data_IF_169210754236
#
_entry.id   IF_169210754236
#
_cell.length_a   1.000
_cell.length_b   1.000
_cell.length_c   1.000
_cell.angle_alpha   90.00
_cell.angle_beta   90.00
_cell.angle_gamma   90.00
#
_symmetry.space_group_name_H-M   'P 1'
#
loop_
_entity.id
_entity.type
_entity.pdbx_description
1 polymer ?
#
# COMPACT_ATOMS: atom_id res chain seq x y z
N UNK A 1 -4.46 -3.71 -16.28
CA UNK A 1 -5.24 -2.71 -15.64
C UNK A 1 -3.90 -2.69 -14.40
N UNK A 2 -3.46 -1.82 -13.89
CA UNK A 2 -2.75 -1.81 -12.89
C UNK A 2 -3.40 -2.65 -11.57
N UNK A 3 -2.43 -3.24 -10.86
CA UNK A 3 -3.35 -3.50 -9.47
C UNK A 3 -3.60 -2.44 -8.83
N UNK A 4 -4.71 -2.28 -8.45
CA UNK A 4 -5.10 -1.36 -7.49
C UNK A 4 -4.11 -1.63 -6.18
N UNK A 5 -3.76 -1.00 -4.97
CA UNK A 5 -2.89 -1.88 -3.84
C UNK A 5 -3.57 -1.86 -3.30
N UNK A 6 -2.98 -3.31 -2.43
CA UNK A 6 -3.94 -3.14 -0.92
C UNK A 6 -3.77 -2.51 0.19
N UNK A 7 -5.01 -2.15 0.21
CA UNK A 7 -4.81 -0.83 1.24
C UNK A 7 -4.92 -2.05 2.81
N UNK A 8 -4.27 -1.20 3.66
CA UNK A 8 -4.41 -1.44 4.88
C UNK A 8 -5.77 -0.88 5.67
N UNK A 9 -5.84 -1.32 6.66
CA UNK A 9 -7.72 -0.92 7.75
C UNK A 9 -7.50 0.56 8.36
N UNK A 10 -5.81 0.84 8.30
CA UNK A 10 -5.54 2.43 8.86
C UNK A 10 -5.71 2.89 7.15
N UNK A 11 -5.14 2.64 6.48
CA UNK A 11 -5.42 3.46 5.54
C UNK A 11 -7.09 3.61 4.91
N UNK A 12 -7.42 2.14 4.48
CA UNK A 12 -8.70 2.77 4.49
C UNK A 12 -9.32 3.83 4.99
N UNK A 13 -9.20 3.33 6.77
CA UNK A 13 -9.84 4.45 7.06
C UNK A 13 -9.59 5.85 7.65
N UNK A 14 -8.18 6.26 7.02
CA UNK A 14 -7.84 7.78 6.28
C UNK A 14 -8.01 8.35 4.88
N UNK A 15 -8.57 7.18 4.10
CA UNK A 15 -8.62 7.76 3.03
C UNK A 15 -10.39 8.19 3.21
N UNK A 16 -11.22 7.10 3.79
CA UNK A 16 -12.17 7.24 4.23
C UNK A 16 -12.67 9.07 5.02
N UNK A 17 -11.83 9.29 5.75
CA UNK A 17 -11.75 10.54 6.27
C UNK A 17 -11.49 11.43 5.52
N UNK A 18 -10.53 11.40 4.67
CA UNK A 18 -10.33 12.60 4.19
C UNK A 18 -11.30 12.38 3.22
N UNK A 19 -12.09 11.97 2.36
CA UNK A 19 -13.32 11.67 1.47
C UNK A 19 -14.59 12.63 1.90
N UNK A 20 -14.74 11.87 3.37
CA UNK A 20 -15.64 12.93 4.02
C UNK A 20 -15.68 14.51 4.33
N UNK A 21 -14.24 14.65 4.54
CA UNK A 21 -13.67 16.23 4.77
C UNK A 21 -14.10 16.69 3.26
N UNK A 22 -13.85 16.46 1.98
CA UNK A 22 -13.85 16.74 0.97
C UNK A 22 -15.49 16.69 0.47
N UNK A 23 -16.42 15.80 0.92
CA UNK A 23 -17.43 15.83 0.61
C UNK A 23 -18.42 17.01 1.79
N UNK A 24 -17.93 17.44 2.82
CA UNK A 24 -18.10 18.43 3.92
C UNK A 24 -17.96 19.96 3.55
N UNK A 25 -16.68 19.66 2.83
CA UNK A 25 -16.02 21.35 2.19
C UNK A 25 -17.11 21.53 0.77
N UNK A 26 -17.39 20.35 -0.13
CA UNK A 26 -18.37 20.48 -1.35
C UNK A 26 -19.75 21.20 -0.72
N UNK A 27 -20.26 20.77 0.05
CA UNK A 27 -21.57 21.26 0.51
C UNK A 27 -21.32 23.14 1.33
N UNK A 28 -19.93 23.03 1.61
CA UNK A 28 -19.61 24.95 1.42
C UNK A 28 -19.16 25.77 0.40
N UNK A 29 -19.32 24.80 -0.61
CA UNK A 29 -19.58 25.51 -1.84
C UNK A 29 -18.31 25.29 -2.83
N UNK A 30 -18.55 25.11 -4.40
CA UNK A 30 -17.65 24.83 -5.29
C UNK A 30 -16.10 25.70 -5.31
N UNK A 31 -16.45 26.74 -4.16
CA UNK A 31 -14.87 27.47 -4.21
C UNK A 31 -14.15 27.00 -3.32
N UNK A 32 -14.26 25.91 -2.80
CA UNK A 32 -13.45 25.43 -1.48
C UNK A 32 -12.28 24.83 -1.69
N UNK A 33 -11.13 24.93 -1.77
CA UNK A 33 -10.19 24.00 -2.03
C UNK A 33 -10.08 22.78 -1.52
N UNK A 34 -9.88 21.78 -2.61
CA UNK A 34 -9.81 20.46 -2.18
C UNK A 34 -8.33 20.01 -2.08
N UNK A 35 -7.41 20.41 -2.41
CA UNK A 35 -6.34 20.49 -3.23
C UNK A 35 -5.54 19.40 -1.95
N UNK A 36 -5.58 19.96 -1.06
CA UNK A 36 -4.72 19.55 0.35
C UNK A 36 -5.39 18.27 1.06
N UNK A 37 -6.59 18.24 0.70
CA UNK A 37 -7.51 16.37 0.63
C UNK A 37 -6.91 15.81 -0.19
N UNK A 38 -6.69 16.14 -0.98
CA UNK A 38 -6.39 14.66 -2.83
C UNK A 38 -5.01 15.08 -2.64
N UNK A 39 -3.90 15.30 -2.13
CA UNK A 39 -3.02 15.08 -1.90
C UNK A 39 -2.21 14.04 -0.63
N UNK A 40 -3.51 14.20 0.10
CA UNK A 40 -3.11 13.59 1.50
C UNK A 40 -3.60 11.43 1.05
N UNK A 41 -4.62 12.01 0.23
CA UNK A 41 -5.08 10.31 -0.44
C UNK A 41 -4.09 9.81 -1.17
N UNK A 42 -3.34 10.72 -1.89
CA UNK A 42 -2.47 10.46 -3.44
C UNK A 42 -1.27 9.95 -2.69
N UNK A 43 -0.90 10.51 -1.34
CA UNK A 43 0.19 10.08 -0.55
C UNK A 43 0.08 8.61 0.22
N UNK A 44 -1.44 8.18 0.30
CA UNK A 44 -1.90 7.31 1.02
C UNK A 44 -1.39 6.63 -0.28
N UNK A 45 -1.93 6.29 -1.50
CA UNK A 45 -2.58 5.73 -2.35
C UNK A 45 -0.84 5.15 -2.97
N UNK A 46 0.64 6.50 -2.57
CA UNK A 46 1.59 5.95 -3.18
C UNK A 46 2.41 5.39 -1.79
N UNK A 47 1.86 5.63 -0.79
CA UNK A 47 2.72 4.82 0.34
C UNK A 47 2.04 3.28 0.17
N UNK A 48 0.89 2.85 -0.05
CA UNK A 48 0.79 2.21 -0.28
C UNK A 48 1.29 0.82 -1.85
N UNK A 49 1.57 1.27 -2.09
CA UNK A 49 2.36 0.92 -3.80
C UNK A 49 3.37 0.72 -3.04
N UNK A 50 4.06 1.36 -2.50
CA UNK A 50 6.05 1.45 -1.90
C UNK A 50 5.92 0.06 -0.98
N UNK A 51 4.62 -0.04 -0.27
CA UNK A 51 5.08 -1.08 0.89
C UNK A 51 4.29 -2.45 -0.19
N UNK A 52 3.92 -2.39 -0.81
CA UNK A 52 3.42 -3.58 -1.72
C UNK A 52 4.70 -4.26 -2.48
N UNK A 53 5.34 -2.93 -2.95
CA UNK A 53 6.78 -3.28 -3.74
C UNK A 53 7.84 -4.43 -2.98
N UNK A 54 8.18 -3.55 -1.33
CA UNK A 54 8.69 -3.94 -0.95
C UNK A 54 8.39 -5.52 -0.06
N UNK A 55 7.13 -5.64 0.16
CA UNK A 55 6.51 -7.12 0.25
C UNK A 55 7.37 -7.84 -0.46
N UNK A 56 6.95 -7.36 -1.70
CA UNK A 56 6.93 -8.64 -2.91
C UNK A 56 8.34 -9.00 -2.84
N UNK A 57 9.34 -7.82 -2.91
CA UNK A 57 10.66 -7.92 -3.18
C UNK A 57 11.29 -8.94 -1.41
N UNK A 58 10.31 -8.79 -0.64
CA UNK A 58 11.28 -9.34 1.00
C UNK A 58 10.47 -11.01 0.44
N UNK A 59 9.25 -11.09 0.13
CA UNK A 59 8.77 -12.30 -0.41
C UNK A 59 9.77 -13.31 -1.58
N UNK A 60 10.10 -12.33 -2.22
CA UNK A 60 11.29 -12.95 -3.23
C UNK A 60 12.46 -13.14 -2.90
N UNK A 61 13.03 -13.18 -2.23
CA UNK A 61 14.13 -13.08 -1.00
C UNK A 61 13.88 -13.63 0.06
N UNK A 62 12.91 -13.82 0.56
CA UNK A 62 12.61 -15.04 1.49
C UNK A 62 12.78 -16.65 0.64
N UNK A 63 11.44 -16.32 -0.44
CA UNK A 63 11.64 -17.33 -1.09
C UNK A 63 12.95 -18.29 -1.57
N UNK A 64 14.38 -17.40 -2.12
CA UNK A 64 15.28 -17.92 -2.78
C UNK A 64 16.19 -18.35 -1.40
N UNK A 65 16.21 -17.73 0.12
CA UNK A 65 17.11 -18.00 1.05
C UNK A 65 16.41 -19.32 1.32
N UNK A 66 14.77 -19.95 1.38
CA UNK A 66 14.12 -20.67 1.68
C UNK A 66 14.85 -21.77 0.52
N UNK A 67 14.68 -21.50 -0.92
CA UNK A 67 14.92 -22.73 -1.62
C UNK A 67 16.86 -23.34 -1.80
N UNK A 68 17.32 -21.90 -0.84
CA UNK A 68 19.03 -22.34 -0.71
C UNK A 68 18.69 -23.39 0.72
N UNK A 69 18.45 -23.34 1.45
CA UNK A 69 18.34 -23.69 2.69
C UNK A 69 17.82 -25.65 2.38
N UNK A 70 16.98 -25.52 1.51
CA UNK A 70 16.28 -26.60 1.54
C UNK A 70 17.59 -27.84 0.62
N UNK A 71 18.04 -26.58 -0.51
CA UNK A 71 19.40 -27.70 -1.46
C UNK A 71 20.02 -27.68 -0.22
N UNK A 72 20.75 -27.04 0.51
CA UNK A 72 22.04 -27.40 1.45
C UNK A 72 21.65 -28.88 2.68
N UNK A 73 20.61 -28.82 2.81
CA UNK A 73 20.12 -29.68 4.35
C UNK A 73 19.91 -30.78 3.23
N UNK A 74 19.27 -31.09 1.85
CA UNK A 74 19.26 -32.55 1.49
C UNK A 74 20.55 -32.93 1.33
N UNK A 75 21.80 -32.07 0.75
CA UNK A 75 23.18 -32.01 0.59
C UNK A 75 23.79 -32.70 1.89
N UNK A 76 23.16 -32.22 2.80
CA UNK A 76 24.07 -33.03 4.16
C UNK A 76 23.14 -34.22 4.54
N UNK A 77 22.11 -34.54 4.15
CA UNK A 77 21.64 -36.48 4.40
C UNK A 77 21.37 -37.15 3.80
N UNK A 78 22.08 -37.18 2.81
CA UNK A 78 23.12 -38.17 1.54
C UNK A 78 24.36 -38.39 2.18
#
# INVERSE_FOLDING_TARGET
MAQDPKFTAREITQIGWYAARMAKRGIAGENVHLGDLQKKVDRIIDGARDREAQQAADQAEAEKAARKNRASNGKTRK
#
